data_IF_773777899315
#
_entry.id   IF_773777899315
#
_cell.length_a   1.000
_cell.length_b   1.000
_cell.length_c   1.000
_cell.angle_alpha   90.00
_cell.angle_beta   90.00
_cell.angle_gamma   90.00
#
_symmetry.space_group_name_H-M   'P 1'
#
loop_
_entity.id
_entity.type
_entity.pdbx_description
1 polymer ?
#
# COMPACT_ATOMS: atom_id res chain seq x y z
N UNK A 1 36.98 8.42 -37.15
CA UNK A 1 35.92 8.17 -37.11
C UNK A 1 35.11 9.31 -36.42
N UNK A 2 33.78 9.61 -37.04
CA UNK A 2 32.89 11.06 -36.51
C UNK A 2 31.45 10.35 -36.55
N UNK A 3 31.62 9.90 -35.54
CA UNK A 3 30.31 9.71 -35.51
C UNK A 3 29.20 11.14 -35.52
N UNK A 4 27.82 10.40 -36.39
CA UNK A 4 27.28 11.71 -37.21
C UNK A 4 26.65 12.43 -36.07
N UNK A 5 26.49 13.48 -35.70
CA UNK A 5 25.50 14.22 -34.53
C UNK A 5 23.71 13.76 -34.73
N UNK A 6 23.42 13.17 -35.93
CA UNK A 6 21.58 12.27 -35.78
C UNK A 6 22.30 10.66 -35.40
N UNK A 7 23.76 9.82 -35.24
CA UNK A 7 23.62 8.98 -34.19
C UNK A 7 23.60 9.00 -32.92
N UNK A 8 24.33 10.18 -32.58
CA UNK A 8 24.26 10.65 -31.16
C UNK A 8 23.03 11.34 -30.61
N UNK A 9 21.98 11.42 -31.14
CA UNK A 9 21.05 12.14 -30.97
C UNK A 9 19.99 10.70 -30.85
N UNK A 10 20.05 9.71 -31.63
CA UNK A 10 19.57 8.53 -31.85
C UNK A 10 19.76 7.68 -30.37
N UNK A 11 21.15 8.02 -29.65
CA UNK A 11 21.56 6.89 -29.41
C UNK A 11 21.12 7.59 -27.28
N UNK A 12 21.50 8.59 -27.84
CA UNK A 12 20.50 9.63 -26.66
C UNK A 12 19.03 9.56 -26.03
N UNK A 13 18.20 9.37 -27.16
CA UNK A 13 17.04 8.80 -27.35
C UNK A 13 16.63 7.61 -27.17
N UNK A 14 17.36 6.85 -27.24
CA UNK A 14 17.30 5.36 -27.00
C UNK A 14 17.68 4.94 -25.15
N UNK A 15 18.70 6.09 -24.95
CA UNK A 15 19.19 5.83 -23.29
C UNK A 15 17.97 6.64 -22.42
N UNK A 16 17.40 7.05 -23.21
CA UNK A 16 16.41 8.22 -22.06
C UNK A 16 15.22 7.21 -22.06
N UNK A 17 14.45 6.82 -23.23
CA UNK A 17 13.64 5.60 -23.05
C UNK A 17 13.96 4.12 -22.21
N UNK A 18 14.87 4.03 -22.38
CA UNK A 18 15.63 2.86 -21.45
C UNK A 18 15.58 3.20 -19.72
N UNK A 19 15.34 4.56 -19.36
CA UNK A 19 15.57 5.10 -18.26
C UNK A 19 14.02 4.84 -17.20
N UNK A 20 12.90 4.75 -18.26
CA UNK A 20 11.75 4.85 -18.11
C UNK A 20 11.05 3.21 -17.29
N UNK A 21 11.70 3.69 -15.86
CA UNK A 21 11.39 2.88 -14.62
C UNK A 21 9.80 2.37 -15.12
N UNK A 22 9.15 1.67 -15.28
CA UNK A 22 7.75 0.94 -15.01
C UNK A 22 7.93 0.73 -13.62
N UNK A 23 7.53 1.82 -12.74
CA UNK A 23 6.57 1.20 -11.44
C UNK A 23 5.34 0.54 -11.84
N UNK A 24 5.35 0.06 -10.58
CA UNK A 24 4.30 -0.85 -10.56
C UNK A 24 3.34 0.27 -10.48
N UNK A 25 2.45 0.48 -11.32
CA UNK A 25 1.63 1.81 -11.25
C UNK A 25 0.26 1.52 -10.44
N UNK A 26 -0.42 2.98 -10.25
CA UNK A 26 -1.76 2.83 -9.53
C UNK A 26 -2.24 4.38 -9.96
N UNK A 27 -3.75 4.74 -9.96
CA UNK A 27 -4.41 5.65 -10.25
C UNK A 27 -4.73 6.38 -8.88
N UNK A 28 -5.22 5.75 -8.18
CA UNK A 28 -5.35 6.22 -6.65
C UNK A 28 -5.27 5.25 -5.17
N UNK A 29 -5.20 6.26 -4.23
CA UNK A 29 -5.76 5.36 -2.76
C UNK A 29 -7.40 5.13 -2.69
N UNK A 30 -7.71 4.09 -2.22
CA UNK A 30 -8.75 4.26 -0.86
C UNK A 30 -8.31 4.12 0.04
N UNK A 31 -8.75 5.38 0.97
CA UNK A 31 -8.03 4.94 2.47
C UNK A 31 -9.36 4.75 2.96
N UNK A 32 -9.41 3.32 3.58
CA UNK A 32 -10.64 2.83 4.05
C UNK A 32 -10.12 2.45 5.81
N UNK A 33 -11.47 3.16 6.21
CA UNK A 33 -11.73 2.87 7.95
C UNK A 33 -12.75 2.06 8.02
N UNK A 34 -12.52 1.43 9.25
CA UNK A 34 -13.44 0.75 9.91
C UNK A 34 -14.70 0.81 11.29
N UNK A 35 -15.34 1.04 11.84
CA UNK A 35 -16.25 0.96 12.32
C UNK A 35 -16.26 -0.16 13.67
N UNK A 36 -15.72 -0.38 14.66
CA UNK A 36 -15.71 -1.63 15.53
C UNK A 36 -17.07 -2.31 15.75
N UNK A 37 -18.07 -1.23 16.33
CA UNK A 37 -19.33 -1.57 16.66
C UNK A 37 -19.65 -2.54 15.39
N UNK A 38 -20.18 -2.10 14.34
CA UNK A 38 -20.14 -2.55 12.90
C UNK A 38 -20.02 -4.16 12.87
N UNK A 39 -18.33 -4.25 12.82
CA UNK A 39 -17.68 -4.99 12.30
C UNK A 39 -18.04 -6.81 13.50
N UNK A 40 -17.78 -5.90 15.18
CA UNK A 40 -18.62 -7.21 15.89
C UNK A 40 -19.80 -7.21 16.18
N UNK A 41 -20.72 -6.83 16.08
CA UNK A 41 -21.92 -6.75 15.85
C UNK A 41 -22.78 -7.26 14.89
N UNK A 42 -22.14 -8.89 14.40
CA UNK A 42 -22.67 -9.64 13.47
C UNK A 42 -23.11 -10.72 13.70
N UNK A 43 -23.25 -12.10 13.04
CA UNK A 43 -23.39 -13.26 13.67
C UNK A 43 -22.04 -14.31 13.86
N UNK A 44 -21.10 -13.36 13.12
CA UNK A 44 -19.51 -13.65 13.54
C UNK A 44 -19.08 -13.56 14.60
N UNK A 45 -17.98 -14.29 14.79
CA UNK A 45 -17.25 -14.41 16.04
C UNK A 45 -16.56 -13.06 15.91
N UNK A 46 -16.18 -12.08 16.86
CA UNK A 46 -14.77 -10.93 16.69
C UNK A 46 -14.04 -11.54 18.06
N UNK A 47 -12.75 -11.00 17.74
CA UNK A 47 -11.79 -10.79 19.00
C UNK A 47 -10.86 -9.78 19.33
N UNK A 48 -11.25 -9.29 20.60
CA UNK A 48 -10.40 -7.51 20.82
C UNK A 48 -8.75 -7.86 20.75
N UNK A 49 -7.83 -7.17 20.43
CA UNK A 49 -6.67 -7.19 20.18
C UNK A 49 -6.43 -7.49 21.71
N UNK A 50 -4.84 -8.00 21.71
CA UNK A 50 -4.63 -8.31 22.82
C UNK A 50 -4.18 -6.99 23.91
N UNK A 51 -4.11 -5.99 23.80
CA UNK A 51 -4.36 -4.57 23.99
C UNK A 51 -5.81 -3.70 24.66
N UNK A 52 -6.76 -5.11 24.81
CA UNK A 52 -7.93 -5.14 25.34
C UNK A 52 -8.68 -4.46 24.00
N UNK A 53 -10.18 -3.64 24.40
CA UNK A 53 -11.38 -3.28 23.93
C UNK A 53 -10.65 -2.28 22.93
N UNK A 54 -10.66 -2.29 21.71
CA UNK A 54 -10.70 -0.73 21.25
C UNK A 54 -11.65 0.41 21.25
N UNK A 55 -11.25 1.79 21.37
CA UNK A 55 -11.50 2.66 21.56
C UNK A 55 -13.00 3.00 20.62
N UNK A 56 -14.06 3.00 20.75
CA UNK A 56 -15.42 3.86 20.05
C UNK A 56 -15.34 4.61 18.97
N UNK A 57 -13.85 4.12 18.28
CA UNK A 57 -13.89 5.23 17.12
C UNK A 57 -13.45 4.40 15.49
N UNK A 58 -13.01 5.13 14.70
CA UNK A 58 -12.87 4.20 13.34
C UNK A 58 -11.23 3.86 13.21
N UNK A 59 -11.12 2.66 13.02
CA UNK A 59 -9.92 1.86 13.00
C UNK A 59 -9.69 2.84 11.31
N UNK A 60 -8.21 1.96 11.23
CA UNK A 60 -7.72 2.56 9.29
C UNK A 60 -7.94 0.69 9.31
N UNK A 61 -8.92 -0.02 8.21
CA UNK A 61 -8.84 -1.44 7.88
C UNK A 61 -7.48 -1.41 6.70
N UNK A 62 -7.32 -0.30 5.64
CA UNK A 62 -6.20 -0.07 4.74
C UNK A 62 -6.21 1.00 4.29
N UNK A 63 -4.87 1.29 3.42
CA UNK A 63 -4.46 1.65 2.37
C UNK A 63 -4.57 1.18 0.88
N UNK A 64 -5.13 1.41 0.29
CA UNK A 64 -4.81 0.20 -1.10
C UNK A 64 -5.32 0.87 -2.24
N UNK A 65 -4.16 0.80 -3.21
CA UNK A 65 -3.90 1.19 -4.65
C UNK A 65 -4.58 0.55 -5.20
N UNK A 66 -5.20 1.45 -6.28
CA UNK A 66 -6.63 1.30 -7.15
C UNK A 66 -6.10 1.96 -8.59
N UNK A 67 -7.11 1.27 -9.40
CA UNK A 67 -7.33 1.96 -10.65
C UNK A 67 -8.68 2.48 -11.03
N UNK A 68 -8.21 3.88 -12.31
CA UNK A 68 -9.75 3.93 -12.73
C UNK A 68 -10.69 3.41 -13.38
N UNK A 69 -10.66 2.30 -13.95
CA UNK A 69 -11.09 1.15 -14.20
C UNK A 69 -11.92 0.36 -13.26
N UNK A 70 -11.31 0.64 -12.13
CA UNK A 70 -12.29 0.09 -10.67
C UNK A 70 -11.27 -1.38 -10.63
N UNK A 71 -10.56 -1.90 -11.17
CA UNK A 71 -9.61 -3.36 -10.70
C UNK A 71 -8.52 -2.35 -9.99
N UNK A 72 -7.82 -3.55 -9.33
CA UNK A 72 -6.66 -2.81 -8.42
C UNK A 72 -5.45 -4.10 -8.58
N UNK A 73 -4.39 -3.41 -8.10
CA UNK A 73 -3.26 -4.33 -8.13
C UNK A 73 -3.09 -4.99 -6.88
N UNK A 74 -2.57 -6.28 -6.60
CA UNK A 74 -2.37 -7.06 -5.50
C UNK A 74 -1.49 -7.71 -5.42
N UNK A 75 -0.64 -7.84 -4.29
CA UNK A 75 0.24 -9.09 -4.53
C UNK A 75 1.68 -8.71 -4.75
N UNK A 76 1.88 -7.71 -5.10
CA UNK A 76 2.92 -7.02 -6.50
C UNK A 76 4.19 -7.22 -6.21
N UNK A 77 5.11 -7.48 -4.81
CA UNK A 77 6.29 -8.42 -4.82
C UNK A 77 6.58 -8.79 -3.33
N UNK A 78 6.23 -10.40 -3.99
CA UNK A 78 6.78 -11.89 -3.57
C UNK A 78 7.93 -11.32 -2.43
N UNK A 79 8.79 -10.88 -3.15
CA UNK A 79 10.62 -10.71 -2.42
C UNK A 79 10.66 -9.91 -1.31
N UNK A 80 9.25 -9.01 -1.34
CA UNK A 80 9.76 -7.46 -0.20
C UNK A 80 8.87 -8.26 0.49
N UNK A 81 8.77 -8.96 1.67
CA UNK A 81 7.83 -8.83 2.75
C UNK A 81 7.63 -7.81 3.79
N UNK A 82 6.84 -8.33 4.37
CA UNK A 82 6.37 -6.72 5.48
C UNK A 82 7.75 -7.46 6.80
N UNK A 83 8.00 -6.46 7.28
CA UNK A 83 9.26 -6.18 7.81
C UNK A 83 9.39 -5.11 8.88
N UNK A 84 8.67 -5.67 10.61
CA UNK A 84 8.04 -4.94 11.81
C UNK A 84 9.37 -3.66 11.68
N UNK A 85 10.38 -4.23 11.82
CA UNK A 85 11.23 -3.31 12.18
C UNK A 85 11.34 -1.89 11.73
N UNK A 86 11.10 -1.57 10.08
CA UNK A 86 11.08 -0.38 9.34
C UNK A 86 9.84 0.08 9.51
N UNK A 87 8.89 -0.16 10.51
CA UNK A 87 7.30 0.84 10.73
C UNK A 87 7.38 0.96 12.08
N UNK A 88 8.16 1.24 13.04
CA UNK A 88 8.61 1.49 14.16
C UNK A 88 8.60 3.20 14.14
N UNK A 89 7.59 3.97 15.08
CA UNK A 89 7.82 4.88 15.54
C UNK A 89 6.46 4.58 16.75
N UNK A 90 7.14 4.98 18.17
CA UNK A 90 6.20 4.76 18.85
C UNK A 90 4.89 4.30 19.10
N UNK A 91 4.76 3.41 20.33
CA UNK A 91 3.93 1.81 20.48
C UNK A 91 2.42 2.48 20.84
N UNK A 92 1.95 3.77 20.49
CA UNK A 92 0.64 4.24 20.73
C UNK A 92 -0.08 4.73 19.28
N UNK A 93 0.36 5.03 18.27
CA UNK A 93 0.00 5.03 17.39
C UNK A 93 -0.56 3.89 16.59
N UNK A 94 0.28 3.20 16.05
CA UNK A 94 -0.02 1.84 14.96
C UNK A 94 -1.15 1.08 16.18
N UNK A 95 -0.95 0.89 16.88
CA UNK A 95 -1.63 0.00 18.06
C UNK A 95 -3.19 0.31 18.21
N UNK A 96 -3.46 1.33 18.23
CA UNK A 96 -4.73 1.93 18.13
C UNK A 96 -5.18 2.10 16.92
N UNK A 97 -4.32 2.43 15.64
CA UNK A 97 -5.67 2.58 14.71
C UNK A 97 -5.74 1.26 13.67
N UNK A 98 -4.38 0.37 13.99
CA UNK A 98 -4.50 -1.03 12.53
C UNK A 98 -4.75 -1.93 13.58
N UNK A 99 -5.48 -2.28 14.46
CA UNK A 99 -5.97 -3.68 14.91
C UNK A 99 -7.15 -3.91 14.59
N UNK A 100 -7.75 -3.47 13.74
CA UNK A 100 -9.36 -4.12 13.47
C UNK A 100 -8.80 -4.93 11.85
N UNK A 101 -9.29 -6.09 11.54
CA UNK A 101 -8.85 -7.00 11.02
C UNK A 101 -7.30 -7.19 10.11
N UNK A 102 -6.76 -7.81 10.23
CA UNK A 102 -5.54 -8.72 9.57
C UNK A 102 -5.99 -9.98 9.52
N UNK A 103 -6.61 -10.78 8.73
CA UNK A 103 -6.86 -12.59 9.11
C UNK A 103 -5.92 -13.12 9.41
#
# INVERSE_FOLDING_TARGET
>A
MKASSGALIQALVALSLAGLSVSKDFDFFYFVQQWPGSYCDTQQSCCYPTTGKPAPDFGVHGLWPNYNDGTYPSNCDSSNPFDQSKVTPTPNLLHGVCKIVSY
#
